data_IF_288607957816
#
_entry.id   IF_288607957816
#
_cell.length_a   1.000
_cell.length_b   1.000
_cell.length_c   1.000
_cell.angle_alpha   90.00
_cell.angle_beta   90.00
_cell.angle_gamma   90.00
#
_symmetry.space_group_name_H-M   'P 1'
#
loop_
_entity.id
_entity.type
_entity.pdbx_description
1 polymer ?
#
# COMPACT_ATOMS: atom_id res chain seq x y z
N UNK A 1 12.80 6.19 -20.79
CA UNK A 1 12.49 6.75 -19.57
C UNK A 1 11.36 5.98 -18.59
N UNK A 2 11.03 5.20 -19.81
CA UNK A 2 10.13 3.79 -18.08
C UNK A 2 10.91 3.16 -17.47
N UNK A 3 11.94 2.84 -18.50
CA UNK A 3 13.21 1.77 -17.33
C UNK A 3 13.86 2.45 -16.39
N UNK A 4 13.94 3.86 -15.82
CA UNK A 4 14.72 4.27 -14.97
C UNK A 4 13.63 4.09 -13.59
N UNK A 5 12.20 4.67 -14.47
CA UNK A 5 11.33 4.95 -12.97
C UNK A 5 10.49 3.54 -12.22
N UNK A 6 11.03 2.50 -13.38
CA UNK A 6 11.05 0.98 -12.77
C UNK A 6 12.36 0.48 -12.18
N UNK A 7 13.57 1.40 -12.41
CA UNK A 7 14.48 1.02 -11.57
C UNK A 7 14.59 1.80 -10.13
N UNK A 8 13.86 3.19 -10.15
CA UNK A 8 13.57 3.71 -8.88
C UNK A 8 12.94 3.29 -8.01
N UNK A 9 11.59 2.75 -8.28
CA UNK A 9 10.48 1.67 -7.57
C UNK A 9 11.12 0.38 -7.37
N UNK A 10 11.90 -0.10 -8.33
CA UNK A 10 12.99 -1.29 -7.68
C UNK A 10 13.61 -1.21 -6.97
N UNK A 11 14.50 -0.37 -7.10
CA UNK A 11 15.07 -0.23 -6.12
C UNK A 11 15.14 0.11 -4.51
N UNK A 12 13.67 1.14 -4.42
CA UNK A 12 12.55 0.95 -3.51
C UNK A 12 12.57 -0.50 -2.44
N UNK A 13 12.14 -1.14 -3.37
CA UNK A 13 11.64 -2.48 -3.36
C UNK A 13 12.66 -3.23 -2.89
N UNK A 14 13.91 -3.30 -3.51
CA UNK A 14 14.90 -4.08 -3.00
C UNK A 14 15.81 -3.56 -1.64
N UNK A 15 15.01 -2.31 -1.33
CA UNK A 15 15.41 -1.85 0.22
C UNK A 15 14.75 -2.49 1.52
N UNK A 16 13.20 -2.91 0.95
CA UNK A 16 12.55 -3.30 1.73
C UNK A 16 12.45 -4.85 1.49
N UNK A 17 13.43 -5.64 0.77
CA UNK A 17 13.19 -7.15 0.50
C UNK A 17 14.14 -7.99 2.09
N UNK A 18 14.50 -7.23 2.84
CA UNK A 18 15.15 -7.37 3.85
C UNK A 18 14.12 -7.65 5.20
N UNK A 19 13.12 -7.37 4.93
CA UNK A 19 12.48 -7.95 6.18
C UNK A 19 11.65 -9.01 6.29
N UNK A 20 11.08 -9.60 7.58
CA UNK A 20 10.20 -11.28 7.83
C UNK A 20 8.93 -10.63 7.58
N UNK A 21 8.55 -11.56 7.12
CA UNK A 21 6.71 -11.17 6.31
C UNK A 21 6.17 -11.90 7.85
N UNK A 22 5.53 -10.77 8.41
CA UNK A 22 4.49 -11.11 9.21
C UNK A 22 3.37 -11.87 8.93
N UNK A 23 3.77 -13.09 9.64
CA UNK A 23 2.70 -14.23 9.60
C UNK A 23 1.20 -13.90 10.47
N UNK A 24 1.29 -12.52 11.12
CA UNK A 24 -0.13 -12.88 12.06
C UNK A 24 -0.56 -11.11 11.85
N UNK A 25 -1.35 -10.86 11.25
CA UNK A 25 -1.84 -9.72 11.12
C UNK A 25 -3.25 -9.42 12.18
N UNK A 26 -2.25 -8.36 13.24
CA UNK A 26 -3.20 -7.57 14.47
C UNK A 26 -4.60 -6.56 13.64
N UNK A 27 -5.96 -7.05 14.82
CA UNK A 27 -6.59 -6.14 13.60
C UNK A 27 -6.89 -4.83 13.64
N UNK A 28 -5.79 -4.12 14.93
CA UNK A 28 -5.39 -3.04 15.00
C UNK A 28 -4.43 -2.83 13.98
N UNK A 29 -3.96 -3.00 13.29
CA UNK A 29 -2.34 -2.72 12.31
C UNK A 29 -3.05 -2.40 11.08
N UNK A 30 -4.06 -3.51 10.91
CA UNK A 30 -4.60 -4.01 9.20
C UNK A 30 -5.11 -2.45 9.04
N UNK A 31 -6.25 -1.92 10.52
CA UNK A 31 -6.76 -0.44 9.94
C UNK A 31 -6.10 0.21 10.01
N UNK A 32 -5.25 0.45 10.79
CA UNK A 32 -4.11 2.08 11.42
C UNK A 32 -3.25 1.82 9.86
N UNK A 33 -2.52 0.95 9.42
CA UNK A 33 -1.94 0.55 7.82
C UNK A 33 -3.02 1.20 6.91
N UNK A 34 -4.18 0.66 7.17
CA UNK A 34 -5.69 1.13 6.22
C UNK A 34 -5.28 2.86 6.21
N UNK A 35 -5.43 3.07 6.95
CA UNK A 35 -5.76 5.04 7.24
C UNK A 35 -4.09 5.31 6.93
N UNK A 36 -3.00 4.79 6.82
CA UNK A 36 -1.50 5.30 6.43
C UNK A 36 -1.85 5.25 4.78
N UNK A 37 -2.43 4.11 4.63
CA UNK A 37 -2.32 4.06 3.06
C UNK A 37 -3.17 4.98 2.11
N UNK A 38 -4.23 5.64 2.63
CA UNK A 38 -4.80 6.42 2.10
C UNK A 38 -4.42 7.68 2.81
N UNK A 39 -3.61 7.92 3.33
CA UNK A 39 -2.90 9.45 3.83
C UNK A 39 -1.63 9.58 3.32
N UNK A 40 -1.35 8.58 2.31
CA UNK A 40 -0.12 8.76 1.71
C UNK A 40 -0.37 9.09 0.16
N UNK A 41 -1.60 9.21 -0.79
CA UNK A 41 -1.96 9.85 -1.66
C UNK A 41 -2.29 11.23 -1.17
N UNK A 42 -1.95 11.83 -2.35
CA UNK A 42 -2.08 13.41 -2.38
C UNK A 42 -3.45 14.25 -2.35
N UNK A 43 -3.81 13.48 -3.73
CA UNK A 43 -5.10 13.71 -3.98
C UNK A 43 -6.44 13.08 -3.11
N UNK A 44 -7.18 14.24 -3.17
CA UNK A 44 -8.59 13.47 -2.48
C UNK A 44 -9.28 12.36 -3.42
N UNK A 45 -9.10 12.93 -4.59
CA UNK A 45 -9.90 11.99 -5.79
C UNK A 45 -9.61 10.14 -5.27
N UNK A 46 -8.31 9.86 -5.51
CA UNK A 46 -7.62 8.91 -5.50
C UNK A 46 -7.60 8.23 -3.97
N UNK A 47 -7.68 9.32 -3.02
CA UNK A 47 -8.08 8.92 -1.18
C UNK A 47 -9.77 8.20 -1.17
N UNK A 48 -10.22 8.86 -1.88
CA UNK A 48 -11.98 8.75 -2.38
C UNK A 48 -12.52 7.50 -2.32
N UNK A 49 -11.84 7.11 -4.09
CA UNK A 49 -12.05 6.19 -4.66
C UNK A 49 -10.98 4.63 -3.94
N UNK A 50 -9.86 5.00 -3.67
CA UNK A 50 -9.35 3.86 -2.79
C UNK A 50 -9.98 3.31 -1.25
N UNK A 51 -10.84 4.01 -0.57
CA UNK A 51 -11.60 3.74 0.39
C UNK A 51 -13.12 3.64 -0.03
N UNK A 52 -13.79 3.77 -1.43
CA UNK A 52 -14.76 3.55 -1.61
C UNK A 52 -14.98 2.08 -1.99
N UNK A 53 -13.40 1.57 -2.62
CA UNK A 53 -13.67 0.38 -3.54
C UNK A 53 -13.32 -0.84 -2.56
N UNK A 54 -12.26 -0.62 -1.71
CA UNK A 54 -11.94 -1.39 0.04
C UNK A 54 -13.34 -1.59 0.81
N UNK A 55 -14.27 -0.51 0.92
CA UNK A 55 -15.31 -0.48 1.47
C UNK A 55 -16.21 -1.86 0.47
N UNK A 56 -16.27 -1.71 -0.83
CA UNK A 56 -17.32 -2.64 -1.50
C UNK A 56 -16.42 -4.40 -1.20
N UNK A 57 -15.24 -4.36 -1.62
CA UNK A 57 -14.56 -5.63 -1.13
C UNK A 57 -14.74 -6.07 0.24
N UNK A 58 -14.92 -5.19 1.07
CA UNK A 58 -14.41 -5.66 2.36
C UNK A 58 -16.58 -5.98 2.69
N UNK A 59 -17.20 -5.46 2.09
CA UNK A 59 -18.65 -5.49 2.75
C UNK A 59 -18.95 -6.83 2.84
N UNK A 60 -18.87 -7.39 2.20
CA UNK A 60 -19.53 -8.87 1.59
C UNK A 60 -18.10 -10.19 3.53
N UNK A 61 -17.21 -9.50 4.02
CA UNK A 61 -16.32 -10.69 4.29
C UNK A 61 -17.21 -10.02 5.83
N UNK A 62 -18.34 -9.65 6.42
CA UNK A 62 -18.35 -9.19 7.83
C UNK A 62 -17.70 -8.24 8.37
N UNK A 63 -18.27 -8.05 9.55
CA UNK A 63 -18.35 -7.00 10.09
C UNK A 63 -16.96 -6.06 10.32
N UNK A 64 -15.70 -7.27 10.36
CA UNK A 64 -14.06 -6.35 10.64
C UNK A 64 -13.04 -6.91 10.07
N UNK A 65 -11.82 -6.69 9.82
CA UNK A 65 -10.87 -6.85 8.90
C UNK A 65 -9.58 -7.29 9.58
N UNK A 66 -9.88 -8.88 10.07
CA UNK A 66 -8.79 -9.84 10.39
C UNK A 66 -8.54 -10.84 9.90
N UNK A 67 -8.52 -10.65 8.68
CA UNK A 67 -7.66 -11.80 7.76
C UNK A 67 -6.57 -11.29 6.78
N UNK A 68 -5.91 -12.13 6.32
CA UNK A 68 -4.61 -12.03 4.78
C UNK A 68 -6.03 -11.73 4.08
N UNK A 69 -6.87 -11.81 3.75
CA UNK A 69 -7.44 -11.42 2.23
C UNK A 69 -7.39 -9.80 2.73
N UNK A 70 -8.04 -9.54 3.54
CA UNK A 70 -8.01 -7.67 3.62
C UNK A 70 -6.91 -6.81 3.16
N UNK A 71 -6.02 -7.09 3.59
CA UNK A 71 -4.39 -6.85 3.66
C UNK A 71 -4.43 -7.08 1.88
N UNK A 72 -4.53 -8.23 1.41
CA UNK A 72 -3.78 -8.78 0.15
C UNK A 72 -4.78 -7.99 -0.58
N UNK A 73 -6.19 -7.73 -0.65
CA UNK A 73 -7.03 -6.79 -1.51
C UNK A 73 -6.68 -5.39 -0.91
N UNK A 74 -6.45 -4.68 -0.11
CA UNK A 74 -5.89 -3.48 0.23
C UNK A 74 -4.59 -3.34 -0.99
N UNK A 75 -3.30 -4.14 -0.90
CA UNK A 75 -2.37 -4.17 -1.43
C UNK A 75 -2.48 -3.78 -2.84
N UNK A 76 -3.35 -4.80 -3.54
CA UNK A 76 -4.25 -4.82 -4.52
C UNK A 76 -4.59 -4.10 -5.41
N UNK A 77 -5.16 -3.00 -4.35
CA UNK A 77 -6.13 -1.78 -4.87
C UNK A 77 -5.11 -0.61 -4.62
N UNK A 78 -4.03 -0.36 -3.94
CA UNK A 78 -3.08 0.38 -3.95
C UNK A 78 -2.06 -0.07 -4.92
N UNK A 79 -1.83 -1.13 -5.87
CA UNK A 79 -0.91 -1.26 -6.66
C UNK A 79 -1.38 -1.11 -8.28
N UNK A 80 -3.33 -0.98 -7.77
CA UNK A 80 -3.86 -0.38 -9.06
C UNK A 80 -3.65 0.71 -9.24
N UNK A 81 -3.86 1.29 -7.97
CA UNK A 81 -3.68 3.41 -7.55
C UNK A 81 -2.48 3.75 -8.53
N UNK A 82 -1.27 2.85 -8.25
CA UNK A 82 0.28 3.42 -8.51
C UNK A 82 -0.01 3.03 -9.96
N UNK A 83 -0.32 1.81 -10.55
CA UNK A 83 -0.32 1.34 -11.94
C UNK A 83 -1.22 2.62 -12.82
N UNK A 84 -2.44 2.67 -12.35
CA UNK A 84 -3.22 3.98 -12.83
C UNK A 84 -2.24 5.14 -13.06
N UNK A 85 -1.76 5.40 -12.16
CA UNK A 85 -0.97 7.08 -12.17
C UNK A 85 0.73 6.95 -13.52
N UNK A 86 0.92 5.79 -12.97
CA UNK A 86 1.78 4.96 -14.55
C UNK A 86 1.50 5.23 -15.65
N UNK A 87 0.70 4.88 -15.86
CA UNK A 87 -0.14 4.83 -17.33
C UNK A 87 -0.40 6.16 -17.60
N UNK A 88 -0.84 6.82 -17.14
CA UNK A 88 -0.92 8.48 -16.91
C UNK A 88 0.52 9.46 -17.02
N UNK A 89 1.74 8.57 -17.23
CA UNK A 89 3.18 9.52 -16.76
C UNK A 89 3.08 9.87 -15.55
N UNK A 90 2.45 9.65 -14.38
CA UNK A 90 2.72 10.56 -12.99
C UNK A 90 3.47 10.02 -12.36
N UNK A 91 4.70 9.92 -13.05
CA UNK A 91 5.65 8.77 -11.91
C UNK A 91 6.06 9.36 -10.60
N UNK A 92 6.42 11.09 -10.43
CA UNK A 92 6.33 11.11 -9.33
C UNK A 92 5.36 11.25 -8.15
N UNK A 93 4.05 11.37 -8.34
CA UNK A 93 3.23 11.21 -7.42
C UNK A 93 3.09 9.60 -6.81
N UNK A 94 3.65 8.28 -8.06
CA UNK A 94 3.92 7.31 -7.42
C UNK A 94 4.65 7.28 -6.43
N UNK A 95 6.12 7.90 -6.68
CA UNK A 95 7.29 7.99 -5.84
C UNK A 95 6.82 8.71 -4.61
N UNK A 96 6.11 9.57 -4.67
CA UNK A 96 5.73 10.55 -3.53
C UNK A 96 4.82 9.67 -2.23
N UNK A 97 3.77 8.83 -3.40
CA UNK A 97 2.88 7.91 -2.36
C UNK A 97 3.79 6.93 -1.88
N UNK A 98 4.54 6.09 -2.58
CA UNK A 98 5.31 5.18 -1.66
C UNK A 98 6.55 5.47 -0.93
N UNK A 99 6.65 7.09 -1.00
CA UNK A 99 7.70 7.50 -0.07
C UNK A 99 7.20 7.61 1.40
N UNK A 100 6.01 8.37 1.20
CA UNK A 100 5.26 9.05 2.36
C UNK A 100 4.32 7.58 2.79
N UNK A 101 4.09 6.86 2.48
CA UNK A 101 4.00 5.03 2.52
C UNK A 101 5.05 4.41 3.59
N UNK A 102 5.65 4.80 3.24
CA UNK A 102 7.04 3.75 3.66
C UNK A 102 7.87 4.64 5.23
N UNK A 103 7.79 6.23 4.91
CA UNK A 103 7.81 7.01 6.18
C UNK A 103 6.54 6.99 6.86
N UNK A 104 5.39 6.36 6.99
CA UNK A 104 4.22 6.50 7.71
C UNK A 104 4.45 5.74 9.06
N UNK A 105 5.36 4.73 9.31
CA UNK A 105 5.55 3.89 10.34
C UNK A 105 5.87 4.46 11.34
N UNK A 106 6.16 6.04 11.38
CA UNK A 106 6.46 6.70 12.51
C UNK A 106 4.98 7.57 13.47
N UNK A 107 3.72 7.17 13.16
CA UNK A 107 2.60 7.96 12.57
C UNK A 107 2.14 7.79 14.46
N UNK A 108 2.20 9.10 15.09
CA UNK A 108 1.63 8.66 16.34
C UNK A 108 0.02 8.14 16.54
N UNK A 109 -0.69 8.63 15.06
CA UNK A 109 -2.50 8.60 15.65
C UNK A 109 -2.60 7.34 14.79
N UNK A 110 -1.75 6.77 13.98
CA UNK A 110 -1.98 5.33 13.66
C UNK A 110 -1.06 4.75 13.69
N UNK A 111 -0.45 4.09 15.20
CA UNK A 111 0.72 3.26 15.11
C UNK A 111 0.69 1.90 14.67
N UNK A 112 1.50 1.74 13.59
CA UNK A 112 1.82 0.45 12.97
C UNK A 112 2.89 -0.22 12.84
N UNK A 113 3.33 -1.56 13.39
CA UNK A 113 4.63 -1.75 13.26
C UNK A 113 5.84 -1.64 11.93
N UNK A 114 7.20 -0.94 11.93
CA UNK A 114 7.61 -1.24 10.22
C UNK A 114 7.25 -2.32 9.54
N UNK A 115 7.40 -3.54 10.21
CA UNK A 115 7.29 -4.73 9.42
C UNK A 115 5.90 -5.20 8.77
N UNK A 116 4.53 -4.01 8.98
CA UNK A 116 3.58 -4.12 7.90
C UNK A 116 3.87 -3.61 6.97
N UNK A 117 4.03 -2.04 7.22
CA UNK A 117 4.47 -1.13 6.30
C UNK A 117 5.34 -2.06 5.51
N UNK A 118 6.55 -2.70 5.90
CA UNK A 118 7.30 -3.18 4.46
C UNK A 118 6.80 -4.43 4.01
N UNK A 119 6.34 -5.18 4.37
CA UNK A 119 5.04 -6.14 4.12
C UNK A 119 4.15 -5.63 3.06
N UNK A 120 3.95 -5.00 3.12
CA UNK A 120 2.63 -4.22 2.43
C UNK A 120 3.62 -3.62 1.23
N UNK A 121 4.53 -2.71 1.16
CA UNK A 121 5.23 -1.97 0.26
C UNK A 121 6.04 -3.83 -0.68
N UNK A 122 6.45 -4.50 -0.02
CA UNK A 122 6.45 -5.68 -0.74
C UNK A 122 5.70 -6.49 -1.39
N UNK A 123 4.29 -6.26 -1.27
CA UNK A 123 3.18 -6.81 -1.48
C UNK A 123 2.89 -5.80 -2.65
N UNK A 124 2.77 -4.64 -2.49
CA UNK A 124 2.01 -3.89 -3.63
C UNK A 124 3.26 -3.79 -4.97
N UNK A 125 4.22 -4.41 -5.01
CA UNK A 125 5.43 -4.33 -5.30
C UNK A 125 5.25 -5.46 -6.43
N UNK A 126 4.85 -6.88 -5.60
CA UNK A 126 4.83 -8.24 -6.22
C UNK A 126 3.72 -8.40 -6.79
N UNK A 127 2.38 -7.88 -6.68
CA UNK A 127 1.48 -7.32 -7.32
C UNK A 127 1.69 -6.18 -8.60
N UNK A 128 1.98 -5.42 -8.71
CA UNK A 128 2.45 -4.95 -10.01
C UNK A 128 3.26 -5.21 -11.05
N UNK A 129 4.20 -6.65 -10.11
CA UNK A 129 4.85 -7.27 -11.15
C UNK A 129 4.27 -8.65 -11.83
N UNK A 130 2.77 -8.53 -11.43
CA UNK A 130 1.98 -9.72 -11.80
C UNK A 130 2.74 -11.14 -11.09
N UNK A 131 3.32 -10.97 -9.73
CA UNK A 131 3.67 -12.26 -8.75
C UNK A 131 2.63 -12.47 -7.83
#
# INVERSE_FOLDING_TARGET
>A
MKAAVMLAAAAFVRLSLAAPAHAVFKRGEIFNLYQLAVNSFSDQTTKDLFRKNLELLWRPAGPLPISTAYFSQMASEYAARMQSYLDKGLDEQVADALTRLYHSHNSKEYPVEKAYVDDFINKIAATMEGK
#
